data_IF_388593126154
#
_entry.id   IF_388593126154
#
_cell.length_a   1.000
_cell.length_b   1.000
_cell.length_c   1.000
_cell.angle_alpha   90.00
_cell.angle_beta   90.00
_cell.angle_gamma   90.00
#
_symmetry.space_group_name_H-M   'P 1'
#
loop_
_entity.id
_entity.type
_entity.pdbx_description
1 polymer ?
#
# COMPACT_ATOMS: atom_id res chain seq x y z
N UNK A 1 -9.00 11.20 2.63
CA UNK A 1 -8.00 11.48 3.05
C UNK A 1 -6.94 11.95 2.26
N UNK A 2 -6.03 12.89 2.54
CA UNK A 2 -5.11 13.38 1.67
C UNK A 2 -3.68 12.63 1.97
N UNK A 3 -2.97 12.32 1.27
CA UNK A 3 -1.68 11.78 1.28
C UNK A 3 -0.72 12.92 1.22
N UNK A 4 0.56 12.16 2.13
CA UNK A 4 1.71 12.81 2.23
C UNK A 4 2.54 13.03 1.14
N UNK A 5 3.51 14.18 0.86
CA UNK A 5 4.36 14.21 0.11
C UNK A 5 4.86 13.44 -0.65
N UNK A 6 5.83 12.26 0.97
CA UNK A 6 6.33 11.34 1.18
C UNK A 6 5.81 10.25 0.56
N UNK A 7 4.49 9.89 1.15
CA UNK A 7 4.03 8.95 0.91
C UNK A 7 3.74 8.73 -0.93
N UNK A 8 3.68 9.90 -1.58
CA UNK A 8 3.70 9.92 -2.85
C UNK A 8 4.40 9.83 -3.73
N UNK A 9 5.50 10.34 -3.32
CA UNK A 9 6.95 10.24 -4.03
C UNK A 9 7.33 8.55 -3.92
N UNK A 10 6.65 7.86 -2.53
CA UNK A 10 6.88 6.23 -2.71
C UNK A 10 6.04 5.83 -3.95
N UNK A 11 4.94 6.18 -3.75
CA UNK A 11 3.62 6.01 -4.94
C UNK A 11 4.15 5.90 -6.55
N UNK A 12 4.67 7.00 -6.52
CA UNK A 12 5.11 8.01 -8.19
C UNK A 12 6.16 6.22 -8.42
N UNK A 13 6.83 5.48 -7.61
CA UNK A 13 7.69 4.90 -8.22
C UNK A 13 7.12 3.57 -9.40
N UNK A 14 8.33 3.16 -9.67
CA UNK A 14 7.70 1.45 -10.80
C UNK A 14 8.40 0.64 -10.10
N UNK A 15 6.98 -0.24 -9.67
CA UNK A 15 7.58 -1.63 -8.92
C UNK A 15 7.56 -3.03 -9.94
N UNK A 16 8.19 -3.81 -9.48
CA UNK A 16 7.56 -5.88 -10.39
C UNK A 16 5.78 -4.83 -10.54
N UNK A 17 5.83 -5.51 -11.58
CA UNK A 17 4.53 -5.56 -12.31
C UNK A 17 3.49 -6.88 -11.35
N UNK A 18 2.12 -6.68 -11.13
CA UNK A 18 1.38 -7.64 -11.07
C UNK A 18 1.62 -8.29 -9.68
N UNK A 19 2.40 -7.97 -8.62
CA UNK A 19 2.78 -7.81 -7.79
C UNK A 19 1.96 -6.86 -6.38
N UNK A 20 1.87 -7.97 -5.00
CA UNK A 20 1.35 -7.35 -3.99
C UNK A 20 3.39 -7.13 -3.21
N UNK A 21 3.26 -5.38 -2.95
CA UNK A 21 4.56 -5.12 -2.33
C UNK A 21 4.05 -4.70 -0.84
N UNK A 22 4.69 -5.11 -0.09
CA UNK A 22 4.43 -4.97 1.52
C UNK A 22 5.68 -4.44 1.97
N UNK A 23 5.56 -3.24 3.08
CA UNK A 23 6.90 -2.26 3.50
C UNK A 23 6.08 -1.93 4.60
N UNK A 24 7.50 -1.39 5.30
CA UNK A 24 7.15 -0.54 6.55
C UNK A 24 7.15 0.92 6.23
N UNK A 25 6.32 2.07 6.15
CA UNK A 25 6.74 3.06 6.51
C UNK A 25 6.62 4.07 7.50
N UNK A 26 7.30 4.72 7.87
CA UNK A 26 7.06 5.54 9.48
C UNK A 26 6.09 4.37 9.93
N UNK A 27 5.20 5.26 10.83
CA UNK A 27 4.36 4.10 11.68
C UNK A 27 3.47 3.58 11.43
N UNK A 28 3.48 3.04 9.59
CA UNK A 28 2.83 2.48 9.01
C UNK A 28 2.80 1.14 8.33
N UNK A 29 2.11 0.26 8.72
CA UNK A 29 2.47 -0.91 7.37
C UNK A 29 1.70 -0.93 6.11
N UNK A 30 2.64 -0.91 5.33
CA UNK A 30 1.64 -0.69 3.76
C UNK A 30 1.87 -2.24 3.05
N UNK A 31 0.22 -2.19 2.73
CA UNK A 31 0.91 -3.39 1.25
C UNK A 31 0.01 -2.87 -0.27
N UNK A 32 0.62 -2.40 -1.20
CA UNK A 32 0.12 -2.29 -2.49
C UNK A 32 0.22 -2.83 -3.73
N UNK A 33 -0.75 -3.17 -4.47
CA UNK A 33 -0.70 -3.98 -5.38
C UNK A 33 -0.25 -2.86 -6.91
N UNK A 34 0.28 -3.87 -7.49
CA UNK A 34 0.86 -3.09 -8.86
C UNK A 34 0.23 -3.46 -10.07
N UNK A 35 -0.24 -2.57 -11.04
CA UNK A 35 -0.77 -3.20 -12.55
C UNK A 35 0.63 -3.37 -13.41
N UNK A 36 -0.05 -4.23 -14.67
CA UNK A 36 0.61 -4.92 -15.35
C UNK A 36 2.46 -4.10 -15.49
N UNK A 37 2.30 -3.06 -15.71
CA UNK A 37 2.93 -1.88 -15.79
C UNK A 37 4.46 -1.39 -14.55
N UNK A 38 3.75 -2.42 -13.13
CA UNK A 38 4.68 -2.13 -11.99
C UNK A 38 4.10 -0.73 -11.34
N UNK A 39 2.86 -0.25 -12.14
CA UNK A 39 2.49 1.07 -11.36
C UNK A 39 0.90 0.75 -9.98
N UNK A 40 1.44 1.03 -9.01
CA UNK A 40 0.65 0.74 -7.58
C UNK A 40 -0.41 1.88 -7.94
N UNK A 41 -1.69 0.62 -7.85
CA UNK A 41 -3.01 0.85 -8.02
C UNK A 41 -4.08 0.75 -7.11
N UNK A 42 -3.74 0.21 -6.32
CA UNK A 42 -4.50 -0.23 -5.22
C UNK A 42 -3.48 -0.24 -3.42
N UNK A 43 -3.77 0.67 -2.73
CA UNK A 43 -2.79 0.63 -1.73
C UNK A 43 -3.91 0.50 -0.32
N UNK A 44 -3.20 -0.18 0.72
CA UNK A 44 -3.43 -0.65 2.55
C UNK A 44 -2.72 0.48 3.07
N UNK A 45 -3.32 0.94 3.97
CA UNK A 45 -2.16 1.66 5.15
C UNK A 45 -3.09 1.37 6.20
N UNK A 46 -2.09 1.07 7.24
CA UNK A 46 -2.60 1.13 8.49
C UNK A 46 -1.08 0.44 9.78
N UNK A 47 -1.85 -0.77 10.50
CA UNK A 47 -0.91 -1.53 11.06
C UNK A 47 -1.21 -3.37 10.69
N UNK A 48 -0.22 -3.66 10.42
CA UNK A 48 -0.50 -5.08 10.21
C UNK A 48 -0.65 -5.80 11.83
N UNK A 49 -1.54 -6.68 12.20
CA UNK A 49 -1.95 -7.07 13.24
C UNK A 49 -1.36 -8.47 13.33
N UNK A 50 -1.08 -8.83 14.62
CA UNK A 50 -0.24 -10.66 14.94
C UNK A 50 -0.67 -11.73 14.14
N UNK A 51 -1.79 -11.87 13.37
CA UNK A 51 -2.13 -12.33 12.02
C UNK A 51 -1.18 -11.92 10.56
N UNK A 52 -0.42 -10.80 10.37
CA UNK A 52 -0.02 -10.24 9.24
C UNK A 52 -0.49 -9.15 8.37
N UNK A 53 -2.24 -9.50 8.85
CA UNK A 53 -3.35 -8.85 8.07
C UNK A 53 -3.13 -6.90 8.55
N UNK A 54 -3.16 -6.47 7.64
CA UNK A 54 -3.13 -4.86 7.66
C UNK A 54 -4.31 -4.19 7.14
N UNK A 55 -4.94 -4.23 8.69
CA UNK A 55 -6.26 -3.67 8.69
C UNK A 55 -6.38 -2.08 8.02
N UNK A 56 -6.79 -2.04 6.76
CA UNK A 56 -6.94 -0.74 6.64
C UNK A 56 -8.57 -0.61 6.36
N UNK A 57 -8.89 0.11 6.74
CA UNK A 57 -10.01 0.87 6.41
C UNK A 57 -10.22 1.25 4.80
N UNK A 58 -10.70 0.71 4.37
CA UNK A 58 -11.44 0.38 2.80
C UNK A 58 -12.50 0.04 2.67
N UNK A 59 -13.56 1.10 1.70
CA UNK A 59 -14.78 0.56 1.52
C UNK A 59 -14.98 -0.88 0.92
N UNK A 60 -14.60 -1.56 0.45
CA UNK A 60 -14.78 -3.07 0.33
C UNK A 60 -14.59 -4.14 1.16
N UNK A 61 -14.93 -3.83 2.69
CA UNK A 61 -14.68 -5.08 3.93
C UNK A 61 -16.22 -5.54 3.68
N UNK A 62 -17.09 -5.75 2.71
CA UNK A 62 -18.38 -7.04 2.57
C UNK A 62 -17.89 -8.74 2.56
#
# INVERSE_FOLDING_TARGET
MKLGPQLLALLDKQYTPSQLTEMVFQRYDLAFKTDETGRPVLLFIGKKDGQGKIKGEGPLGQ
#
